data_IF_914780541826
#
_entry.id   IF_914780541826
#
_cell.length_a   1.000
_cell.length_b   1.000
_cell.length_c   1.000
_cell.angle_alpha   90.00
_cell.angle_beta   90.00
_cell.angle_gamma   90.00
#
_symmetry.space_group_name_H-M   'P 1'
#
loop_
_entity.id
_entity.type
_entity.pdbx_description
1 polymer ?
#
# COMPACT_ATOMS: atom_id res chain seq x y z
N UNK A 1 -61.19 59.76 44.44
CA UNK A 1 -59.58 60.42 44.87
C UNK A 1 -58.93 59.87 44.07
N UNK A 2 -58.38 60.18 42.57
CA UNK A 2 -58.07 61.26 41.76
C UNK A 2 -57.16 61.76 42.45
N UNK A 3 -55.98 62.09 41.71
CA UNK A 3 -54.72 62.80 41.51
C UNK A 3 -53.63 62.98 42.69
N UNK A 4 -52.02 63.43 42.28
CA UNK A 4 -51.32 63.87 41.13
C UNK A 4 -50.24 63.42 40.95
N UNK A 5 -49.37 63.27 39.48
CA UNK A 5 -47.95 63.73 38.81
C UNK A 5 -46.80 63.69 39.81
N UNK A 6 -45.57 63.40 39.56
CA UNK A 6 -44.64 63.95 39.02
C UNK A 6 -43.69 63.24 38.00
N UNK A 7 -44.06 63.92 36.95
CA UNK A 7 -42.95 63.88 35.80
C UNK A 7 -41.23 63.61 36.34
N UNK A 8 -40.32 63.02 36.24
CA UNK A 8 -38.86 63.53 35.74
C UNK A 8 -38.54 62.20 34.63
N UNK A 9 -39.14 63.37 33.59
CA UNK A 9 -38.27 63.33 32.07
C UNK A 9 -36.43 63.50 32.30
N UNK A 10 -36.01 62.41 31.81
CA UNK A 10 -34.62 61.79 31.87
C UNK A 10 -34.13 62.46 30.53
N UNK A 11 -33.85 63.43 30.06
CA UNK A 11 -33.52 64.08 28.27
C UNK A 11 -32.53 62.68 28.06
N UNK A 12 -32.63 62.28 26.41
CA UNK A 12 -31.99 61.43 25.85
C UNK A 12 -31.03 61.97 26.46
N UNK A 13 -29.46 60.60 26.10
CA UNK A 13 -28.23 61.89 26.09
C UNK A 13 -28.01 62.27 23.92
N UNK A 14 -27.13 63.40 24.09
CA UNK A 14 -26.96 63.90 22.89
C UNK A 14 -25.96 63.26 22.06
N UNK A 15 -26.88 62.76 21.16
CA UNK A 15 -26.20 62.63 19.87
C UNK A 15 -25.23 63.03 19.82
N UNK A 16 -24.14 63.04 19.40
CA UNK A 16 -22.58 63.43 19.22
C UNK A 16 -22.72 62.94 18.08
N UNK A 17 -22.77 64.04 16.55
CA UNK A 17 -22.93 63.62 15.44
C UNK A 17 -21.63 63.58 15.03
N UNK A 18 -20.85 62.68 15.03
CA UNK A 18 -19.57 62.14 14.62
C UNK A 18 -19.53 60.41 14.55
N UNK A 19 -20.07 59.37 13.94
CA UNK A 19 -19.89 57.79 13.40
C UNK A 19 -20.54 57.79 12.71
N UNK A 20 -19.69 57.82 12.10
CA UNK A 20 -19.88 56.93 10.47
C UNK A 20 -20.63 55.19 10.75
N UNK A 21 -21.83 54.79 9.91
CA UNK A 21 -22.08 53.55 10.30
C UNK A 21 -20.78 52.77 9.69
N UNK A 22 -19.99 52.95 9.23
CA UNK A 22 -19.13 51.62 8.47
C UNK A 22 -18.30 51.22 9.67
N UNK A 23 -18.27 52.11 11.51
CA UNK A 23 -17.02 51.94 12.13
C UNK A 23 -17.65 51.16 13.23
N UNK A 24 -19.16 51.00 13.33
CA UNK A 24 -20.13 49.73 14.29
C UNK A 24 -20.43 48.41 13.69
N UNK A 25 -20.06 48.64 12.48
CA UNK A 25 -19.78 46.79 11.87
C UNK A 25 -18.96 45.96 12.05
N UNK A 26 -17.46 46.37 11.93
CA UNK A 26 -16.34 45.61 12.17
C UNK A 26 -15.83 45.55 13.59
N UNK A 27 -16.73 46.35 14.69
CA UNK A 27 -16.16 45.75 15.90
C UNK A 27 -17.39 44.79 17.10
N UNK A 28 -18.39 44.57 15.93
CA UNK A 28 -19.21 43.71 16.92
C UNK A 28 -19.01 41.96 16.08
N UNK A 29 -18.89 42.54 14.70
CA UNK A 29 -18.34 41.39 13.54
C UNK A 29 -17.37 40.54 14.13
N UNK A 30 -15.86 41.17 14.70
CA UNK A 30 -14.62 40.64 15.34
C UNK A 30 -14.88 40.32 16.18
N UNK A 31 -15.75 40.80 17.65
CA UNK A 31 -15.67 40.19 19.01
C UNK A 31 -16.81 38.81 18.40
N UNK A 32 -17.69 38.35 18.02
CA UNK A 32 -18.56 37.13 17.86
C UNK A 32 -18.01 35.98 17.01
N UNK A 33 -16.23 36.09 16.43
CA UNK A 33 -15.35 35.70 15.69
C UNK A 33 -14.55 35.09 17.26
N UNK A 34 -13.97 35.96 18.01
CA UNK A 34 -13.15 35.81 19.12
C UNK A 34 -13.95 34.84 20.08
N UNK A 35 -15.30 35.05 20.39
CA UNK A 35 -16.21 34.08 21.57
C UNK A 35 -16.84 32.97 20.95
N UNK A 36 -16.65 32.56 19.76
CA UNK A 36 -16.58 31.08 19.31
C UNK A 36 -15.38 30.26 19.45
N UNK A 37 -14.58 30.60 20.12
CA UNK A 37 -13.90 28.73 20.57
C UNK A 37 -14.93 27.66 20.18
N UNK A 38 -13.87 26.87 19.36
CA UNK A 38 -14.87 25.56 18.68
C UNK A 38 -14.95 24.61 19.75
N UNK A 39 -16.06 24.90 20.78
CA UNK A 39 -16.14 23.98 21.76
C UNK A 39 -16.88 22.81 21.74
N UNK A 40 -16.60 21.87 20.91
CA UNK A 40 -17.40 21.01 21.40
C UNK A 40 -17.65 20.15 22.29
N UNK A 41 -17.16 20.37 23.21
CA UNK A 41 -17.64 19.99 24.64
C UNK A 41 -17.17 20.52 25.70
N UNK A 42 -17.12 21.93 25.73
CA UNK A 42 -16.57 23.16 27.03
C UNK A 42 -16.09 22.81 27.76
N UNK A 43 -14.77 22.07 27.34
CA UNK A 43 -13.55 21.86 27.65
C UNK A 43 -12.51 22.88 27.30
N UNK A 44 -11.89 23.45 28.49
CA UNK A 44 -10.84 24.23 27.59
C UNK A 44 -9.50 23.81 26.40
N UNK A 45 -9.61 24.56 25.56
CA UNK A 45 -8.79 24.00 24.29
C UNK A 45 -7.33 23.13 24.83
N UNK A 46 -6.60 23.38 25.87
CA UNK A 46 -5.58 22.81 26.50
C UNK A 46 -6.15 21.09 26.57
N UNK A 47 -7.37 21.10 27.36
CA UNK A 47 -7.51 19.71 27.76
C UNK A 47 -8.47 19.24 26.73
N UNK A 48 -8.86 19.33 25.36
CA UNK A 48 -9.35 18.88 24.51
C UNK A 48 -8.17 18.65 23.78
N UNK A 49 -7.03 19.24 23.64
CA UNK A 49 -5.51 18.96 23.25
C UNK A 49 -5.04 18.14 24.06
N UNK A 50 -4.97 18.01 25.32
CA UNK A 50 -4.56 17.15 25.92
C UNK A 50 -5.11 15.24 25.67
N UNK A 51 -6.24 15.24 25.84
CA UNK A 51 -7.09 14.14 25.73
C UNK A 51 -6.58 13.54 24.40
N UNK A 52 -7.31 14.56 23.22
CA UNK A 52 -6.61 13.88 21.64
C UNK A 52 -5.77 13.42 21.80
N UNK A 53 -4.20 14.33 22.12
CA UNK A 53 -2.88 13.62 22.60
C UNK A 53 -2.61 12.10 23.26
N UNK A 54 -3.24 11.93 24.19
CA UNK A 54 -3.67 11.09 25.04
C UNK A 54 -4.68 9.79 24.20
N UNK A 55 -5.63 9.89 23.69
CA UNK A 55 -6.17 8.98 22.72
C UNK A 55 -5.04 8.63 21.66
N UNK A 56 -4.37 9.40 20.89
CA UNK A 56 -3.83 9.01 20.01
C UNK A 56 -2.69 8.41 20.12
N UNK A 57 -2.21 8.41 21.57
CA UNK A 57 -0.86 7.88 22.16
C UNK A 57 -1.08 6.55 22.48
N UNK A 58 -2.66 6.12 23.38
CA UNK A 58 -3.11 4.74 23.45
C UNK A 58 -3.29 4.35 22.40
N UNK A 59 -3.88 4.74 21.41
CA UNK A 59 -4.71 4.39 20.04
C UNK A 59 -3.05 3.46 19.41
N UNK A 60 -2.31 4.45 19.44
CA UNK A 60 -0.87 4.22 18.92
C UNK A 60 -0.27 3.20 19.61
N UNK A 61 -0.21 3.06 20.80
CA UNK A 61 0.24 1.78 20.92
C UNK A 61 -0.14 0.64 21.34
N UNK A 62 -1.76 0.87 21.47
CA UNK A 62 -2.73 -0.40 21.05
C UNK A 62 -1.85 -1.33 19.48
N UNK A 63 -1.82 0.08 18.74
CA UNK A 63 -1.74 -0.48 17.17
C UNK A 63 -0.16 -1.44 17.08
N UNK A 64 0.78 -0.66 17.62
CA UNK A 64 1.77 -1.16 18.14
C UNK A 64 1.97 -2.37 18.65
N UNK A 65 1.67 -2.79 19.55
CA UNK A 65 1.48 -3.98 20.32
C UNK A 65 0.46 -4.95 19.16
N UNK A 66 -0.40 -4.64 19.24
CA UNK A 66 -1.45 -5.83 18.17
C UNK A 66 -0.83 -5.79 16.54
N UNK A 67 0.67 -4.39 16.08
CA UNK A 67 0.96 -4.97 14.63
C UNK A 67 1.14 -6.42 14.12
N UNK A 68 1.54 -7.33 15.14
CA UNK A 68 1.72 -8.87 14.33
C UNK A 68 0.63 -9.49 13.75
N UNK A 69 -0.85 -9.22 14.54
CA UNK A 69 -1.84 -9.58 14.93
C UNK A 69 -2.72 -9.22 13.96
N UNK A 70 -2.82 -7.71 13.34
CA UNK A 70 -3.61 -6.98 12.32
C UNK A 70 -3.10 -7.50 11.23
N UNK A 71 -2.33 -7.90 10.59
CA UNK A 71 -1.83 -8.62 9.45
C UNK A 71 -2.88 -9.52 9.06
N UNK A 72 -3.11 -10.53 9.39
CA UNK A 72 -3.86 -11.77 9.50
C UNK A 72 -5.44 -11.46 9.45
N UNK A 73 -5.73 -10.06 10.20
CA UNK A 73 -7.16 -9.71 10.44
C UNK A 73 -8.03 -8.90 9.23
N UNK A 74 -6.46 -7.69 9.19
CA UNK A 74 -6.98 -6.78 8.04
C UNK A 74 -6.80 -7.98 6.51
N UNK A 75 -6.10 -8.92 6.43
CA UNK A 75 -6.25 -9.72 5.05
C UNK A 75 -7.84 -10.33 5.10
N UNK A 76 -7.90 -11.19 6.51
CA UNK A 76 -9.21 -12.23 5.91
C UNK A 76 -10.13 -11.20 6.34
N UNK A 77 -10.23 -10.09 6.80
CA UNK A 77 -11.35 -8.74 6.60
C UNK A 77 -11.77 -8.60 5.16
N UNK A 78 -10.70 -8.26 4.44
CA UNK A 78 -10.15 -7.92 3.18
C UNK A 78 -10.93 -9.33 2.10
N UNK A 79 -10.64 -10.54 2.55
CA UNK A 79 -10.68 -11.97 1.46
C UNK A 79 -12.26 -12.05 1.91
N UNK A 80 -12.93 -11.79 3.50
CA UNK A 80 -14.10 -11.76 3.54
C UNK A 80 -15.35 -11.10 2.60
N UNK A 81 -14.85 -9.99 2.36
CA UNK A 81 -15.39 -8.59 2.08
C UNK A 81 -15.47 -9.38 0.24
N UNK A 82 -14.36 -9.74 -0.33
CA UNK A 82 -13.77 -10.29 -1.78
C UNK A 82 -15.14 -11.42 -1.46
N UNK A 83 -14.60 -12.52 -0.88
CA UNK A 83 -15.67 -13.82 -1.46
C UNK A 83 -17.03 -13.38 -0.98
N UNK A 84 -17.16 -12.71 -0.22
CA UNK A 84 -18.54 -12.22 -0.01
C UNK A 84 -19.61 -12.54 -0.99
N UNK A 85 -19.50 -11.92 -2.42
CA UNK A 85 -20.45 -11.71 -3.56
C UNK A 85 -20.60 -13.12 -4.13
N UNK A 86 -19.60 -14.34 -3.64
CA UNK A 86 -19.77 -15.47 -4.15
C UNK A 86 -20.50 -16.20 -3.08
N UNK A 87 -19.71 -16.22 -1.71
CA UNK A 87 -21.23 -17.16 -0.62
C UNK A 87 -22.42 -16.32 -1.03
N UNK A 88 -22.89 -15.04 -1.56
CA UNK A 88 -23.97 -15.39 -2.09
C UNK A 88 -24.57 -16.10 -3.20
N UNK A 89 -23.88 -15.95 -4.03
CA UNK A 89 -24.11 -16.57 -5.59
C UNK A 89 -24.27 -18.15 -4.97
N UNK A 90 -23.54 -18.73 -3.78
CA UNK A 90 -23.49 -19.98 -3.63
C UNK A 90 -24.98 -20.49 -2.91
N UNK A 91 -25.38 -19.46 -1.82
CA UNK A 91 -26.70 -19.14 -1.58
C UNK A 91 -27.91 -19.29 -2.47
N UNK A 92 -27.65 -18.62 -3.39
CA UNK A 92 -28.92 -18.68 -4.33
C UNK A 92 -29.04 -20.16 -4.81
N UNK A 93 -28.23 -21.15 -4.90
CA UNK A 93 -28.34 -22.60 -5.76
C UNK A 93 -28.10 -23.55 -4.65
N UNK A 94 -28.80 -22.88 -3.48
CA UNK A 94 -29.30 -23.48 -2.20
C UNK A 94 -28.56 -24.08 -1.12
N UNK A 95 -27.12 -23.19 -0.81
CA UNK A 95 -26.70 -23.85 -0.38
C UNK A 95 -26.76 -22.66 1.47
N UNK A 96 -26.35 -23.20 2.41
CA UNK A 96 -26.70 -22.68 3.93
C UNK A 96 -25.32 -21.20 4.17
N UNK A 97 -25.96 -20.00 4.21
CA UNK A 97 -24.40 -19.20 4.62
C UNK A 97 -23.43 -20.02 5.37
N UNK A 98 -23.54 -21.06 6.45
CA UNK A 98 -22.16 -21.58 6.75
C UNK A 98 -21.60 -22.38 5.93
N UNK A 99 -22.38 -23.24 5.04
CA UNK A 99 -21.99 -24.22 4.10
C UNK A 99 -21.64 -23.51 3.14
N UNK A 100 -21.54 -22.74 2.25
CA UNK A 100 -21.36 -21.73 1.67
C UNK A 100 -19.89 -21.32 1.72
N UNK A 101 -19.70 -20.85 3.17
CA UNK A 101 -18.54 -20.21 3.94
C UNK A 101 -17.65 -21.37 4.32
N UNK A 102 -17.91 -22.28 4.45
CA UNK A 102 -16.84 -23.70 4.92
C UNK A 102 -16.62 -24.34 3.30
N UNK A 103 -17.43 -23.89 2.41
CA UNK A 103 -16.74 -24.47 1.00
C UNK A 103 -15.53 -23.86 0.69
N UNK A 104 -16.08 -22.40 0.59
CA UNK A 104 -15.05 -21.07 0.71
C UNK A 104 -13.90 -21.68 1.20
N UNK A 105 -14.03 -21.43 2.26
CA UNK A 105 -12.49 -21.63 3.31
C UNK A 105 -11.73 -23.13 2.63
N UNK A 106 -12.42 -23.88 2.32
CA UNK A 106 -11.48 -25.21 2.41
C UNK A 106 -11.00 -25.22 0.75
N UNK A 107 -11.95 -24.36 0.06
CA UNK A 107 -11.45 -24.19 -1.45
C UNK A 107 -9.95 -23.31 -1.18
N UNK A 108 -10.51 -22.17 -0.10
CA UNK A 108 -9.31 -21.13 -0.54
C UNK A 108 -7.85 -21.88 -0.09
N UNK A 109 -8.36 -22.78 1.64
CA UNK A 109 -7.77 -23.67 2.40
C UNK A 109 -6.64 -24.61 1.05
N UNK A 110 -7.45 -25.30 0.34
CA UNK A 110 -6.63 -25.89 -0.82
C UNK A 110 -6.05 -25.64 -1.88
N UNK A 111 -6.45 -24.17 -1.99
CA UNK A 111 -5.51 -23.52 -3.62
C UNK A 111 -4.19 -22.98 -2.98
N UNK A 112 -4.34 -22.22 -1.57
CA UNK A 112 -3.14 -21.47 -0.68
C UNK A 112 -2.13 -22.59 -0.71
N UNK A 113 -2.68 -23.89 -0.13
CA UNK A 113 -1.74 -24.90 0.43
C UNK A 113 -1.31 -25.25 -1.03
N UNK A 114 -1.88 -25.45 -2.20
CA UNK A 114 -1.48 -26.15 -3.10
C UNK A 114 -0.68 -25.06 -3.81
N UNK A 115 -0.54 -24.25 -4.04
CA UNK A 115 0.17 -22.83 -4.43
C UNK A 115 1.48 -22.73 -3.76
N UNK A 116 1.36 -23.08 -2.23
CA UNK A 116 2.75 -22.90 -1.37
C UNK A 116 3.20 -24.02 -1.56
N UNK A 117 2.96 -25.53 -1.59
CA UNK A 117 3.69 -26.72 -2.02
C UNK A 117 3.87 -26.76 -2.97
N UNK A 118 3.63 -25.80 -4.17
CA UNK A 118 4.42 -26.51 -5.51
C UNK A 118 5.29 -25.12 -6.09
N UNK A 119 4.76 -23.58 -5.48
CA UNK A 119 5.48 -22.40 -6.04
C UNK A 119 6.32 -22.43 -5.46
N UNK A 120 6.51 -22.29 -3.60
CA UNK A 120 7.52 -22.55 -3.02
C UNK A 120 8.82 -23.00 -3.10
N UNK A 121 8.82 -23.89 -3.39
CA UNK A 121 9.78 -25.05 -3.72
C UNK A 121 10.05 -24.44 -4.97
N UNK A 122 9.58 -24.26 -6.26
CA UNK A 122 10.30 -23.85 -7.38
C UNK A 122 10.80 -22.20 -7.56
N UNK A 123 9.97 -21.62 -6.72
CA UNK A 123 10.59 -20.01 -6.24
C UNK A 123 11.91 -19.88 -5.76
N UNK A 124 12.26 -21.22 -4.27
CA UNK A 124 13.18 -20.87 -3.58
C UNK A 124 14.59 -21.58 -4.75
N UNK A 125 14.24 -22.32 -5.24
CA UNK A 125 15.45 -22.45 -5.86
C UNK A 125 15.98 -21.68 -7.21
N UNK A 126 14.77 -21.43 -8.15
CA UNK A 126 15.17 -20.40 -9.00
C UNK A 126 16.04 -18.87 -8.69
N UNK A 127 15.41 -18.51 -7.24
CA UNK A 127 15.78 -17.54 -6.28
C UNK A 127 17.29 -17.87 -5.45
N UNK A 128 17.77 -19.06 -5.11
CA UNK A 128 18.90 -19.82 -4.76
C UNK A 128 19.96 -19.01 -6.06
N UNK A 129 19.24 -19.74 -7.22
CA UNK A 129 20.39 -20.39 -8.24
C UNK A 129 20.66 -18.51 -8.85
N UNK A 130 19.44 -17.63 -8.99
CA UNK A 130 19.74 -16.35 -9.39
C UNK A 130 20.74 -16.09 -8.37
N UNK A 131 20.70 -15.90 -7.19
CA UNK A 131 21.72 -15.29 -5.98
C UNK A 131 22.87 -15.65 -5.82
N UNK A 132 23.09 -16.88 -6.30
CA UNK A 132 24.54 -17.79 -6.79
C UNK A 132 24.94 -17.47 -8.05
N UNK A 133 24.23 -17.05 -9.16
CA UNK A 133 24.41 -16.87 -10.87
C UNK A 133 24.84 -15.04 -10.42
N UNK A 134 24.53 -14.41 -9.67
CA UNK A 134 24.33 -12.62 -9.88
C UNK A 134 25.99 -12.53 -9.84
N UNK A 135 26.43 -12.52 -8.90
CA UNK A 135 28.35 -12.43 -8.60
C UNK A 135 29.02 -12.04 -10.25
N UNK A 136 28.53 -13.85 -10.93
CA UNK A 136 29.21 -13.68 -12.49
C UNK A 136 28.60 -12.98 -13.75
N UNK A 137 27.04 -12.74 -12.79
CA UNK A 137 26.45 -11.97 -13.49
C UNK A 137 26.76 -10.68 -13.97
N UNK A 138 27.12 -9.91 -12.92
CA UNK A 138 27.53 -8.73 -12.45
C UNK A 138 29.51 -8.34 -13.31
N UNK A 139 30.26 -9.75 -13.12
CA UNK A 139 31.56 -9.70 -13.64
C UNK A 139 31.61 -9.86 -15.12
N UNK A 140 30.29 -10.38 -15.84
CA UNK A 140 30.08 -10.25 -16.96
C UNK A 140 29.90 -9.11 -17.53
N UNK A 141 29.12 -8.25 -17.09
CA UNK A 141 28.34 -7.01 -17.16
C UNK A 141 29.51 -6.12 -16.88
N UNK A 142 30.34 -5.78 -16.51
CA UNK A 142 32.19 -5.12 -16.07
C UNK A 142 32.42 -5.35 -17.25
N UNK A 143 32.77 -6.44 -17.84
CA UNK A 143 33.62 -7.23 -18.70
C UNK A 143 33.09 -6.25 -19.98
N UNK A 144 31.79 -6.11 -20.25
CA UNK A 144 31.01 -6.02 -21.51
C UNK A 144 31.08 -4.03 -21.47
N UNK A 145 30.99 -3.73 -20.25
CA UNK A 145 31.07 -2.16 -19.89
C UNK A 145 32.59 -1.75 -20.70
N UNK A 146 33.92 -2.85 -19.82
CA UNK A 146 34.97 -2.41 -20.34
C UNK A 146 35.60 -2.49 -21.54
N UNK A 147 34.59 -3.40 -22.36
CA UNK A 147 35.03 -3.52 -23.62
C UNK A 147 34.18 -2.51 -24.48
N UNK A 148 32.94 -2.28 -24.09
CA UNK A 148 32.55 -1.41 -24.69
C UNK A 148 32.97 0.46 -24.62
N UNK A 149 34.03 0.62 -23.14
CA UNK A 149 34.55 1.57 -22.96
C UNK A 149 35.74 1.35 -24.15
N UNK A 150 36.26 0.34 -23.92
CA UNK A 150 37.80 0.65 -25.01
C UNK A 150 37.19 0.92 -26.16
N UNK A 151 35.99 0.00 -26.81
CA UNK A 151 35.67 0.28 -27.98
C UNK A 151 35.17 1.54 -28.74
N UNK A 152 34.57 2.02 -27.86
CA UNK A 152 33.55 3.40 -27.80
C UNK A 152 34.60 4.49 -27.42
N UNK A 153 36.06 4.66 -26.65
CA UNK A 153 36.41 5.16 -26.26
C UNK A 153 37.70 4.97 -27.13
N UNK A 154 37.57 4.30 -28.65
CA UNK A 154 38.47 4.78 -29.77
C UNK A 154 39.07 5.96 -30.02
N UNK A 155 40.06 6.28 -30.44
CA UNK A 155 40.64 7.77 -30.24
C UNK A 155 39.66 8.80 -31.03
N UNK A 156 38.61 8.87 -31.55
CA UNK A 156 37.50 9.59 -32.19
C UNK A 156 36.55 9.97 -31.43
N UNK A 157 35.86 9.09 -30.01
CA UNK A 157 35.06 9.91 -29.47
C UNK A 157 35.69 10.55 -28.00
N UNK A 158 36.60 10.63 -27.87
CA UNK A 158 37.92 11.22 -26.59
C UNK A 158 38.59 12.43 -27.81
N UNK A 159 38.29 12.94 -28.58
CA UNK A 159 38.76 13.66 -29.40
C UNK A 159 37.91 14.70 -29.37
N UNK A 160 36.77 14.10 -29.51
CA UNK A 160 35.06 14.83 -29.44
C UNK A 160 34.75 15.67 -28.47
N UNK A 161 34.76 14.73 -27.38
CA UNK A 161 34.71 14.78 -25.58
C UNK A 161 35.53 15.70 -25.18
N UNK A 162 37.04 16.51 -25.44
CA UNK A 162 38.07 16.94 -25.60
C UNK A 162 38.01 18.28 -26.30
N UNK A 163 37.28 18.17 -27.42
CA UNK A 163 36.67 19.26 -28.09
C UNK A 163 35.69 20.19 -27.38
N UNK A 164 34.96 19.29 -27.16
CA UNK A 164 33.83 19.80 -26.02
C UNK A 164 34.00 20.09 -24.90
N UNK A 165 35.32 19.71 -23.93
CA UNK A 165 35.39 20.45 -22.75
C UNK A 165 34.62 19.66 -21.91
N UNK A 166 34.35 18.70 -21.90
CA UNK A 166 33.93 17.43 -21.25
C UNK A 166 34.55 16.54 -20.75
N UNK A 167 35.94 16.14 -21.13
CA UNK A 167 37.27 15.12 -20.71
C UNK A 167 37.11 15.04 -19.45
N UNK A 168 36.71 15.75 -18.54
CA UNK A 168 36.87 15.72 -16.67
C UNK A 168 35.38 15.25 -16.40
N UNK A 169 34.09 14.62 -17.38
CA UNK A 169 32.82 14.40 -17.09
C UNK A 169 33.35 12.49 -17.21
N UNK A 170 33.77 12.42 -17.99
CA UNK A 170 34.05 10.83 -18.33
C UNK A 170 35.09 10.41 -17.72
N UNK A 171 35.97 11.11 -16.62
CA UNK A 171 37.00 10.41 -16.18
C UNK A 171 36.72 10.21 -14.41
N UNK A 172 35.84 11.15 -14.51
CA UNK A 172 34.87 10.76 -12.86
C UNK A 172 34.17 9.85 -12.31
N UNK A 173 33.41 8.75 -13.57
CA UNK A 173 32.59 8.06 -13.58
C UNK A 173 33.67 6.57 -13.40
N UNK A 174 34.26 6.17 -12.17
CA UNK A 174 34.40 4.90 -11.74
C UNK A 174 33.74 3.95 -11.80
N UNK A 175 32.91 3.36 -12.95
CA UNK A 175 32.26 2.13 -13.31
C UNK A 175 32.69 0.70 -12.36
N UNK A 176 33.82 0.48 -12.84
CA UNK A 176 34.62 -0.14 -11.82
C UNK A 176 34.01 -0.64 -10.57
N UNK A 177 34.76 0.56 -9.76
CA UNK A 177 34.46 0.73 -8.44
C UNK A 177 33.07 0.35 -7.87
N UNK A 178 32.43 0.83 -8.52
CA UNK A 178 30.69 0.84 -7.58
C UNK A 178 30.53 -0.71 -8.44
N UNK A 179 30.77 -0.90 -9.52
CA UNK A 179 30.34 -2.39 -10.00
C UNK A 179 30.86 -3.66 -9.17
N UNK A 180 32.78 -3.00 -8.53
CA UNK A 180 32.80 -4.11 -7.48
C UNK A 180 32.34 -4.07 -6.41
N UNK A 181 32.08 -2.77 -5.75
CA UNK A 181 31.04 -2.43 -4.46
C UNK A 181 29.69 -3.09 -4.74
N UNK A 182 28.81 -3.59 -5.91
CA UNK A 182 27.87 -4.33 -5.84
C UNK A 182 28.29 -5.56 -5.98
N UNK A 183 28.86 -6.31 -6.46
CA UNK A 183 29.75 -7.53 -6.08
C UNK A 183 29.88 -8.06 -5.26
N UNK A 184 30.41 -7.47 -4.21
CA UNK A 184 30.94 -7.49 -2.87
C UNK A 184 29.65 -7.67 -1.87
N UNK A 185 28.83 -6.75 -2.21
CA UNK A 185 27.53 -6.60 -1.84
C UNK A 185 26.43 -7.57 -1.99
N UNK A 186 26.63 -8.14 -3.35
CA UNK A 186 25.59 -9.47 -4.05
C UNK A 186 25.99 -10.40 -3.39
N UNK A 187 27.63 -10.74 -3.06
CA UNK A 187 28.50 -11.85 -2.35
C UNK A 187 27.93 -11.95 -1.21
N UNK A 188 28.04 -11.05 -0.32
CA UNK A 188 27.47 -10.82 1.27
C UNK A 188 26.28 -11.69 1.15
N UNK A 189 25.19 -10.99 0.02
CA UNK A 189 24.00 -11.27 0.48
C UNK A 189 23.59 -12.66 0.15
N UNK A 190 24.25 -13.13 -0.97
CA UNK A 190 23.95 -14.59 -1.30
C UNK A 190 24.53 -15.16 -0.38
N UNK A 191 25.28 -15.01 0.40
CA UNK A 191 26.36 -15.70 1.82
C UNK A 191 25.56 -15.82 2.42
N UNK A 192 24.58 -14.99 3.69
CA UNK A 192 23.73 -14.74 4.43
C UNK A 192 22.36 -15.36 3.85
N UNK A 193 21.96 -15.48 2.47
CA UNK A 193 20.69 -16.11 2.31
C UNK A 193 20.49 -17.21 2.30
N UNK A 194 21.89 -17.58 1.35
CA UNK A 194 22.26 -19.26 2.04
C UNK A 194 22.44 -20.15 3.13
N UNK A 195 23.15 -18.91 3.92
CA UNK A 195 22.61 -19.36 5.64
C UNK A 195 21.26 -18.94 6.31
N UNK A 196 20.66 -18.37 6.06
CA UNK A 196 19.27 -18.31 6.34
C UNK A 196 18.49 -19.25 5.67
N UNK A 197 18.65 -20.05 4.38
CA UNK A 197 17.65 -21.23 3.88
C UNK A 197 18.14 -22.53 4.48
N UNK A 198 19.83 -22.23 5.25
CA UNK A 198 19.94 -23.53 5.72
C UNK A 198 19.25 -23.81 7.38
N UNK A 199 19.02 -22.73 7.87
CA UNK A 199 18.59 -22.35 9.40
C UNK A 199 17.10 -22.14 9.60
N UNK A 200 16.04 -22.19 8.77
CA UNK A 200 14.81 -21.87 8.55
C UNK A 200 14.07 -22.55 9.53
N UNK A 201 14.18 -21.83 10.76
CA UNK A 201 12.70 -22.30 11.34
C UNK A 201 11.99 -21.13 11.72
N UNK A 202 12.70 -19.89 12.06
CA UNK A 202 11.78 -18.53 12.19
C UNK A 202 10.91 -17.84 11.47
N UNK A 203 11.61 -18.01 9.83
CA UNK A 203 10.61 -17.19 9.21
C UNK A 203 9.28 -17.64 8.42
N UNK A 204 9.41 -19.17 9.00
CA UNK A 204 8.28 -19.84 8.59
C UNK A 204 6.87 -19.38 9.78
N UNK A 205 7.46 -18.92 11.20
CA UNK A 205 6.31 -18.97 11.61
C UNK A 205 5.23 -17.86 11.78
N UNK A 206 5.81 -16.67 11.16
CA UNK A 206 4.92 -15.50 10.73
C UNK A 206 4.39 -15.61 9.82
N UNK A 207 4.94 -16.48 8.40
CA UNK A 207 4.08 -16.71 7.81
C UNK A 207 3.12 -18.13 7.58
N UNK A 208 3.62 -18.63 8.97
CA UNK A 208 2.71 -20.00 9.09
C UNK A 208 1.12 -19.31 9.59
N UNK A 209 1.53 -18.71 10.47
CA UNK A 209 0.51 -17.51 11.57
C UNK A 209 -0.31 -16.96 10.75
N UNK A 210 0.46 -16.28 9.27
CA UNK A 210 -0.60 -15.74 8.56
C UNK A 210 -1.80 -16.23 7.77
N UNK A 211 -0.62 -17.73 7.00
CA UNK A 211 -1.39 -18.70 6.51
C UNK A 211 -3.26 -19.58 7.10
N UNK A 212 -3.06 -19.62 8.60
CA UNK A 212 -3.46 -20.22 9.80
C UNK A 212 -4.82 -19.54 9.82
N UNK A 213 -4.23 -18.01 10.18
CA UNK A 213 -5.00 -16.96 11.30
C UNK A 213 -6.14 -16.16 9.99
N UNK A 214 -5.20 -16.21 9.06
CA UNK A 214 -6.23 -15.28 7.81
C UNK A 214 -7.35 -16.03 7.09
N UNK A 215 -7.61 -17.45 6.95
CA UNK A 215 -8.77 -18.15 6.47
C UNK A 215 -9.82 -18.38 7.56
N UNK A 216 -9.13 -18.38 9.03
CA UNK A 216 -9.54 -18.80 10.19
C UNK A 216 -10.71 -17.07 10.59
N UNK A 217 -10.28 -16.19 10.03
CA UNK A 217 -10.51 -14.66 10.08
C UNK A 217 -11.88 -14.38 9.44
N UNK A 218 -11.07 -14.33 7.80
CA UNK A 218 -12.06 -14.72 6.58
C UNK A 218 -13.41 -15.59 6.49
N UNK A 219 -13.06 -16.77 7.22
CA UNK A 219 -14.09 -17.37 7.48
C UNK A 219 -15.46 -16.78 8.35
N UNK A 220 -15.09 -16.25 9.67
CA UNK A 220 -16.12 -15.42 11.08
C UNK A 220 -16.52 -14.45 9.70
N UNK A 221 -15.78 -13.78 9.04
CA UNK A 221 -15.93 -12.44 8.73
C UNK A 221 -17.14 -12.96 8.03
N UNK A 222 -16.78 -14.11 6.70
CA UNK A 222 -17.58 -14.42 5.67
C UNK A 222 -19.02 -15.06 6.11
N UNK A 223 -18.72 -15.60 7.01
CA UNK A 223 -20.05 -15.70 7.76
C UNK A 223 -20.81 -14.62 8.69
N UNK A 224 -20.46 -14.13 9.27
CA UNK A 224 -21.45 -12.97 10.45
C UNK A 224 -21.49 -11.80 9.50
N UNK A 225 -20.97 -11.34 7.71
CA UNK A 225 -20.52 -10.55 7.18
C UNK A 225 -22.18 -9.65 7.24
N UNK A 226 -23.32 -10.38 7.20
CA UNK A 226 -24.34 -9.30 6.66
C UNK A 226 -24.65 -8.46 7.94
N UNK A 227 -24.53 -9.81 9.33
CA UNK A 227 -25.40 -9.22 10.46
C UNK A 227 -24.48 -7.92 10.84
N UNK A 228 -23.16 -7.89 11.08
CA UNK A 228 -21.97 -7.05 10.82
C UNK A 228 -22.56 -5.50 9.94
N UNK A 229 -22.99 -5.52 8.85
CA UNK A 229 -23.09 -4.65 8.05
C UNK A 229 -24.52 -4.27 8.63
N UNK A 230 -25.16 -4.99 8.53
CA UNK A 230 -26.37 -4.68 9.59
C UNK A 230 -26.11 -3.77 10.42
N UNK A 231 -25.44 -3.66 11.45
CA UNK A 231 -24.71 -3.38 12.73
C UNK A 231 -24.58 -1.64 12.49
N UNK A 232 -23.82 -1.84 11.63
CA UNK A 232 -22.93 -0.85 11.02
C UNK A 232 -23.91 0.43 10.35
N UNK A 233 -25.09 -0.46 9.69
CA UNK A 233 -25.96 0.46 9.02
C UNK A 233 -26.91 0.80 10.30
N UNK A 234 -27.06 0.21 11.08
CA UNK A 234 -28.51 0.99 12.33
C UNK A 234 -27.49 1.89 12.99
N UNK A 235 -25.90 2.21 13.11
CA UNK A 235 -25.29 3.11 13.85
C UNK A 235 -25.70 4.02 13.21
N UNK A 236 -26.02 4.37 11.39
CA UNK A 236 -25.66 5.71 10.75
C UNK A 236 -27.42 6.46 11.53
N UNK A 237 -27.04 7.66 11.49
CA UNK A 237 -28.19 8.71 11.85
C UNK A 237 -29.25 8.53 10.54
N UNK A 238 -30.75 7.98 11.14
CA UNK A 238 -31.74 7.78 10.05
C UNK A 238 -31.72 8.86 8.91
N UNK A 239 -31.54 10.42 9.33
CA UNK A 239 -31.31 11.61 8.05
C UNK A 239 -30.48 11.16 7.15
N UNK A 240 -29.07 10.37 7.25
CA UNK A 240 -28.19 10.44 6.30
C UNK A 240 -27.87 8.84 5.72
N UNK A 241 -28.85 7.86 6.27
CA UNK A 241 -28.51 6.24 5.67
C UNK A 241 -29.18 6.48 4.59
N UNK A 242 -29.67 7.02 3.45
CA UNK A 242 -30.10 6.52 2.03
C UNK A 242 -29.00 7.09 1.42
N UNK A 243 -27.95 8.50 2.07
CA UNK A 243 -26.57 9.32 1.03
C UNK A 243 -25.81 7.94 1.34
N UNK A 244 -25.34 7.35 2.76
CA UNK A 244 -24.44 6.65 3.30
C UNK A 244 -24.28 5.11 2.28
N UNK A 245 -25.48 4.54 1.68
CA UNK A 245 -25.98 3.34 1.52
C UNK A 245 -25.59 3.37 -0.06
N UNK A 246 -26.08 4.54 -0.81
CA UNK A 246 -25.87 4.70 -2.09
C UNK A 246 -24.25 5.21 -2.36
N UNK A 247 -23.36 6.01 -1.68
CA UNK A 247 -21.95 6.16 -1.65
C UNK A 247 -21.35 4.77 -1.13
N UNK A 248 -21.59 3.64 -0.18
CA UNK A 248 -21.31 2.15 0.07
C UNK A 248 -21.50 1.43 -1.15
N UNK A 249 -22.19 1.46 -2.15
CA UNK A 249 -22.70 0.86 -3.39
C UNK A 249 -22.02 1.28 -4.62
N UNK A 250 -21.85 2.27 -4.47
CA UNK A 250 -20.43 3.49 -5.61
C UNK A 250 -19.12 2.50 -5.14
N UNK A 251 -18.83 3.06 -4.11
CA UNK A 251 -17.36 1.86 -3.50
C UNK A 251 -17.30 0.84 -3.98
N UNK A 252 -18.28 -0.23 -3.30
CA UNK A 252 -18.23 -0.88 -3.55
C UNK A 252 -18.20 -1.79 -5.20
N UNK A 253 -19.05 -0.99 -6.33
CA UNK A 253 -19.08 -0.98 -7.31
C UNK A 253 -17.43 -1.10 -8.04
N UNK A 254 -17.20 0.22 -7.34
CA UNK A 254 -15.70 0.79 -7.58
C UNK A 254 -14.24 -0.58 -7.86
N UNK A 255 -15.00 -0.21 -6.23
CA UNK A 255 -13.74 -1.62 -5.28
C UNK A 255 -13.41 -3.06 -6.07
N UNK A 256 -14.84 -3.51 -6.72
CA UNK A 256 -14.79 -4.67 -6.77
C UNK A 256 -14.62 -4.38 -8.18
N UNK A 257 -14.74 -3.77 -9.30
CA UNK A 257 -14.10 -3.22 -10.80
C UNK A 257 -12.76 -3.29 -10.67
N UNK A 258 -12.02 -2.75 -10.02
CA UNK A 258 -10.53 -2.55 -9.61
C UNK A 258 -10.07 -3.62 -8.99
N UNK A 259 -10.30 -4.39 -8.43
CA UNK A 259 -9.62 -5.35 -7.49
C UNK A 259 -10.07 -6.77 -9.10
N UNK A 260 -10.68 -6.92 -9.31
CA UNK A 260 -10.82 -7.71 -10.66
C UNK A 260 -10.28 -7.21 -11.80
N UNK A 261 -10.06 -5.90 -12.42
CA UNK A 261 -9.28 -5.43 -13.19
C UNK A 261 -7.77 -5.96 -13.41
N UNK A 262 -7.41 -5.33 -11.97
CA UNK A 262 -5.68 -5.17 -11.44
C UNK A 262 -5.24 -6.76 -11.42
N UNK A 263 -6.35 -7.69 -11.06
CA UNK A 263 -6.34 -9.26 -10.76
C UNK A 263 -5.64 -10.10 -12.17
N UNK A 264 -6.62 -9.17 -13.44
CA UNK A 264 -6.45 -9.85 -14.44
C UNK A 264 -5.51 -9.56 -14.91
N UNK A 265 -5.02 -8.42 -14.89
CA UNK A 265 -3.75 -8.05 -14.99
C UNK A 265 -2.35 -8.29 -14.46
N UNK A 266 -2.30 -8.73 -13.21
CA UNK A 266 -1.39 -9.03 -12.61
C UNK A 266 -1.27 -10.76 -12.81
N UNK A 267 -2.32 -11.38 -12.93
CA UNK A 267 -2.52 -12.65 -13.79
C UNK A 267 -1.63 -12.98 -14.80
N UNK A 268 -2.12 -12.01 -16.19
CA UNK A 268 -2.32 -11.96 -17.34
C UNK A 268 -0.62 -11.36 -17.75
N UNK A 269 0.06 -10.52 -17.19
CA UNK A 269 1.71 -10.25 -16.92
C UNK A 269 2.04 -11.54 -16.46
N UNK A 270 2.10 -11.72 -15.10
CA UNK A 270 2.82 -12.84 -14.63
C UNK A 270 2.73 -14.11 -15.55
N UNK A 271 2.10 -14.55 -16.19
CA UNK A 271 2.01 -15.58 -17.02
C UNK A 271 2.73 -15.16 -18.37
N UNK A 272 2.61 -14.49 -18.86
CA UNK A 272 2.81 -13.68 -19.92
C UNK A 272 4.63 -13.18 -19.89
N UNK A 273 4.80 -12.97 -18.99
CA UNK A 273 6.24 -12.97 -18.63
C UNK A 273 7.03 -14.06 -18.26
N UNK A 274 6.56 -15.08 -17.43
CA UNK A 274 7.17 -16.38 -17.19
C UNK A 274 7.07 -16.95 -18.42
N UNK A 275 6.06 -17.10 -19.25
CA UNK A 275 6.68 -17.56 -20.12
C UNK A 275 7.13 -17.16 -21.47
N UNK A 276 7.26 -16.04 -22.13
CA UNK A 276 7.89 -15.20 -22.99
C UNK A 276 9.47 -15.28 -22.42
N UNK A 277 9.53 -14.95 -20.94
CA UNK A 277 11.40 -14.92 -20.90
C UNK A 277 11.90 -16.45 -20.77
N UNK A 278 11.04 -17.32 -20.20
CA UNK A 278 11.47 -18.84 -20.33
C UNK A 278 11.46 -19.15 -21.57
N UNK A 279 10.51 -19.11 -22.67
CA UNK A 279 11.08 -19.24 -23.93
C UNK A 279 11.97 -18.76 -24.91
N UNK A 280 12.40 -17.76 -24.63
CA UNK A 280 13.76 -17.03 -24.55
C UNK A 280 15.04 -17.57 -23.83
N UNK A 281 14.59 -18.41 -23.70
CA UNK A 281 16.16 -19.07 -22.91
C UNK A 281 16.50 -18.96 -21.40
N UNK A 282 16.13 -17.74 -20.98
CA UNK A 282 16.45 -16.83 -20.02
C UNK A 282 16.14 -18.02 -18.46
N UNK A 283 17.27 -18.15 -17.91
CA UNK A 283 17.29 -19.20 -16.81
C UNK A 283 16.46 -19.20 -15.56
N UNK A 284 15.89 -17.66 -15.57
CA UNK A 284 15.02 -17.72 -14.34
C UNK A 284 13.40 -16.72 -14.77
N UNK A 285 13.54 -16.85 -16.09
CA UNK A 285 12.23 -16.40 -16.65
C UNK A 285 10.51 -16.25 -15.77
N UNK A 286 10.65 -17.69 -15.01
CA UNK A 286 9.59 -18.46 -14.39
C UNK A 286 9.42 -17.34 -12.87
N UNK A 287 11.15 -17.39 -11.88
CA UNK A 287 10.50 -16.15 -11.15
C UNK A 287 10.25 -14.97 -11.81
N UNK A 288 11.17 -14.41 -12.64
CA UNK A 288 10.90 -12.70 -12.82
C UNK A 288 9.46 -12.56 -13.17
N UNK A 289 8.58 -13.27 -13.80
CA UNK A 289 7.53 -13.34 -14.08
C UNK A 289 6.42 -13.06 -13.31
N UNK A 290 6.64 -14.48 -12.42
CA UNK A 290 6.15 -14.02 -11.23
C UNK A 290 6.15 -13.15 -9.77
N UNK A 291 7.20 -12.51 -10.21
CA UNK A 291 7.66 -11.34 -9.44
C UNK A 291 7.03 -10.04 -10.15
N UNK A 292 7.20 -10.23 -11.45
CA UNK A 292 6.71 -9.14 -12.03
C UNK A 292 5.13 -8.98 -12.20
N UNK A 293 4.30 -9.90 -12.07
CA UNK A 293 2.99 -10.20 -11.58
C UNK A 293 2.46 -9.60 -10.79
N UNK A 294 3.69 -10.52 -9.56
CA UNK A 294 3.04 -9.90 -8.19
C UNK A 294 2.82 -8.44 -7.76
N UNK A 295 3.92 -7.74 -8.71
CA UNK A 295 4.29 -5.70 -8.05
C UNK A 295 3.38 -5.38 -9.06
N UNK A 296 3.20 -5.86 -10.20
CA UNK A 296 2.22 -5.38 -11.12
C UNK A 296 0.89 -5.00 -10.30
N UNK A 297 0.59 -5.21 -8.82
CA UNK A 297 -0.25 -5.19 -8.25
C UNK A 297 -0.29 -3.46 -8.29
N UNK A 298 0.81 -3.00 -7.93
CA UNK A 298 1.23 -1.19 -7.58
C UNK A 298 1.40 -1.08 -9.11
N UNK A 299 0.58 -0.12 -10.05
CA UNK A 299 0.44 0.22 -11.70
C UNK A 299 1.98 0.74 -11.42
N UNK A 300 2.49 0.76 -12.60
CA UNK A 300 3.39 0.73 -13.30
C UNK A 300 4.90 0.06 -12.33
N UNK A 301 5.14 -0.38 -11.16
CA UNK A 301 6.14 -0.65 -10.34
C UNK A 301 6.86 -2.36 -11.18
N UNK A 302 5.56 -3.72 -11.37
CA UNK A 302 6.20 -5.11 -11.58
C UNK A 302 6.00 -4.75 -12.94
N UNK A 303 5.90 -3.97 -14.02
CA UNK A 303 6.35 -4.22 -15.71
C UNK A 303 7.82 -2.98 -15.72
N UNK A 304 8.36 -2.22 -14.84
CA UNK A 304 9.57 -1.43 -14.64
C UNK A 304 10.53 -2.74 -14.04
N UNK A 305 10.24 -3.27 -13.36
CA UNK A 305 11.15 -4.04 -12.54
C UNK A 305 11.34 -5.18 -13.11
N UNK A 306 10.45 -5.89 -13.76
CA UNK A 306 10.55 -6.72 -14.81
C UNK A 306 11.41 -6.51 -16.13
N UNK A 307 11.39 -5.35 -16.69
CA UNK A 307 12.18 -4.73 -17.59
C UNK A 307 13.23 -4.71 -17.46
N UNK A 308 13.82 -3.76 -15.98
CA UNK A 308 14.85 -4.00 -15.55
C UNK A 308 15.87 -5.21 -15.45
N UNK A 309 14.87 -6.32 -15.08
CA UNK A 309 15.78 -7.97 -14.15
C UNK A 309 15.93 -8.08 -16.02
N UNK A 310 15.01 -8.67 -16.47
CA UNK A 310 15.07 -9.25 -17.90
C UNK A 310 16.60 -8.32 -19.31
N UNK A 311 16.24 -7.06 -18.96
CA UNK A 311 17.41 -6.41 -19.80
C UNK A 311 19.13 -6.98 -19.15
N UNK A 312 18.87 -6.58 -18.02
CA UNK A 312 20.45 -7.19 -17.01
C UNK A 312 20.76 -8.58 -17.51
N UNK A 313 19.86 -9.46 -17.13
CA UNK A 313 20.18 -11.02 -16.96
C UNK A 313 20.22 -11.02 -19.14
N UNK A 314 19.52 -10.85 -19.84
CA UNK A 314 19.42 -11.25 -21.36
C UNK A 314 20.85 -10.62 -21.62
N UNK A 315 21.33 -9.32 -21.42
CA UNK A 315 22.79 -9.06 -21.89
C UNK A 315 23.74 -9.55 -21.16
N UNK A 316 23.68 -10.15 -20.17
CA UNK A 316 24.80 -10.97 -19.45
C UNK A 316 24.57 -12.17 -19.83
N UNK A 317 23.50 -12.90 -20.04
CA UNK A 317 23.50 -14.28 -20.51
C UNK A 317 23.77 -14.84 -21.91
N UNK A 318 23.69 -13.70 -22.67
CA UNK A 318 23.25 -13.79 -24.27
C UNK A 318 25.11 -13.47 -24.70
#
# INVERSE_FOLDING_TARGET
>A
MVNPKSSKEKNPPSRDGNATPEKILPEIMVSDLEGRGVAWAGLNLERQLLLWILTLFFLGAILYFLSPVLAPFVAGTALGYLLDPVADRLQKFGLSRLSAALLLLVLFIAVVVTATLVLFPILSRQLAGLITALPGYLQTLQGLISDWHERFTSDYFSEFLEKMGLSGAASSFDAQKYINELIDQATNVAGEFLKSLIWRGYALINVVSLIVITPVVAFYMLLDWDDMISVIDNLIPPRHRADVRLLACDIDRALAGFVRGQSLVCLFLGVWYAIGLSSIGLNFGFLIGVIAGCLSFIPYVGSITAFVFSIIIAIVQG
#
